data_IF_334876398612
#
_entry.id   IF_334876398612
#
_cell.length_a   1.000
_cell.length_b   1.000
_cell.length_c   1.000
_cell.angle_alpha   90.00
_cell.angle_beta   90.00
_cell.angle_gamma   90.00
#
_symmetry.space_group_name_H-M   'P 1'
#
loop_
_entity.id
_entity.type
_entity.pdbx_description
1 polymer ?
#
# COMPACT_ATOMS: atom_id res chain seq x y z
N UNK A 1 3.78 -25.67 25.55
CA UNK A 1 2.80 -25.74 25.10
C UNK A 1 3.68 -24.57 23.02
N UNK A 2 4.23 -23.34 23.10
CA UNK A 2 5.20 -22.94 21.94
C UNK A 2 5.78 -23.33 21.21
N UNK A 3 6.53 -25.12 21.73
CA UNK A 3 6.92 -25.75 21.28
C UNK A 3 6.57 -26.82 19.70
N UNK A 4 5.39 -27.33 20.81
CA UNK A 4 4.15 -27.88 19.96
C UNK A 4 3.62 -27.33 18.92
N UNK A 5 3.17 -25.61 19.03
CA UNK A 5 2.56 -25.27 17.63
C UNK A 5 3.71 -24.91 16.87
N UNK A 6 4.76 -24.64 16.78
CA UNK A 6 6.19 -24.52 16.18
C UNK A 6 6.22 -25.46 15.31
N UNK A 7 6.43 -26.60 15.62
CA UNK A 7 6.04 -28.15 14.93
C UNK A 7 4.38 -28.33 14.21
N UNK A 8 3.41 -28.07 15.15
CA UNK A 8 1.84 -27.79 13.92
C UNK A 8 1.86 -26.39 12.73
N UNK A 9 2.54 -25.79 13.00
CA UNK A 9 2.75 -24.68 12.05
C UNK A 9 3.86 -24.91 10.95
N UNK A 10 5.01 -25.62 11.02
CA UNK A 10 5.98 -26.62 10.56
C UNK A 10 5.30 -27.82 9.87
N UNK A 11 4.21 -28.88 10.01
CA UNK A 11 3.76 -29.87 9.48
C UNK A 11 2.62 -28.93 8.97
N UNK A 12 2.14 -28.19 8.89
CA UNK A 12 0.69 -27.29 8.03
C UNK A 12 2.08 -27.29 7.03
N UNK A 13 2.74 -26.39 7.18
CA UNK A 13 3.59 -25.58 6.11
C UNK A 13 3.99 -27.12 4.76
N UNK A 14 4.47 -28.29 5.75
CA UNK A 14 4.84 -29.35 4.85
C UNK A 14 3.47 -30.04 4.50
N UNK A 15 2.93 -29.96 4.76
CA UNK A 15 1.72 -30.51 4.23
C UNK A 15 0.62 -29.90 2.76
N UNK A 16 1.18 -28.86 3.17
CA UNK A 16 0.66 -28.04 1.73
C UNK A 16 1.53 -27.35 0.95
N UNK A 17 3.00 -28.24 0.59
CA UNK A 17 4.25 -28.17 0.25
C UNK A 17 3.89 -29.40 -1.23
N UNK A 18 3.54 -30.61 -0.63
CA UNK A 18 2.81 -31.70 -1.45
C UNK A 18 1.46 -31.68 -1.85
N UNK A 19 0.64 -31.02 -1.80
CA UNK A 19 -0.55 -31.11 -3.13
C UNK A 19 -0.60 -30.53 -4.06
N UNK A 20 -0.89 -30.97 -5.40
CA UNK A 20 -1.32 -30.30 -6.59
C UNK A 20 -2.81 -30.08 -5.92
N UNK A 21 -3.37 -29.07 -4.82
CA UNK A 21 -4.36 -28.70 -4.38
C UNK A 21 -4.63 -27.83 -6.01
N UNK A 22 -5.03 -27.77 -6.86
CA UNK A 22 -5.84 -27.22 -8.01
C UNK A 22 -7.15 -26.94 -7.21
N UNK A 23 -7.31 -26.17 -6.39
CA UNK A 23 -8.41 -25.59 -5.27
C UNK A 23 -9.24 -24.75 -6.66
N UNK A 24 -10.33 -25.15 -6.90
CA UNK A 24 -11.21 -24.13 -7.88
C UNK A 24 -12.06 -23.05 -7.15
N UNK A 25 -11.14 -22.73 -5.47
CA UNK A 25 -11.28 -21.14 -5.60
C UNK A 25 -10.33 -20.23 -5.91
N UNK A 26 -9.35 -20.36 -6.85
CA UNK A 26 -8.73 -19.56 -7.39
C UNK A 26 -9.31 -19.61 -9.46
N UNK A 27 -10.18 -18.28 -9.08
CA UNK A 27 -9.95 -17.95 -10.73
C UNK A 27 -9.13 -17.28 -11.59
N UNK A 28 -8.61 -18.13 -12.74
CA UNK A 28 -7.72 -17.92 -13.48
C UNK A 28 -7.86 -16.68 -13.94
N UNK A 29 -8.92 -15.64 -14.24
CA UNK A 29 -9.36 -14.64 -14.50
C UNK A 29 -8.82 -13.23 -14.19
N UNK A 30 -7.74 -13.01 -14.52
CA UNK A 30 -7.50 -11.54 -13.77
C UNK A 30 -8.26 -10.16 -14.93
N UNK A 31 -8.15 -9.26 -14.42
CA UNK A 31 -9.05 -7.97 -14.34
C UNK A 31 -7.96 -6.79 -14.19
N UNK A 32 -6.39 -7.14 -14.47
CA UNK A 32 -5.24 -6.32 -14.75
C UNK A 32 -5.52 -5.43 -15.81
N UNK A 33 -5.01 -4.28 -15.13
CA UNK A 33 -5.27 -3.11 -15.98
C UNK A 33 -7.02 -2.87 -16.26
N UNK A 34 -8.12 -3.07 -15.58
CA UNK A 34 -9.37 -2.42 -15.49
C UNK A 34 -9.51 -1.34 -14.35
N UNK A 35 -8.79 -1.32 -13.59
CA UNK A 35 -9.10 0.49 -12.29
C UNK A 35 -8.38 1.02 -12.65
N UNK A 36 -8.42 2.25 -11.90
CA UNK A 36 -7.81 3.20 -11.66
C UNK A 36 -7.23 3.37 -10.58
N UNK A 37 -6.47 4.37 -10.40
CA UNK A 37 -5.92 4.62 -8.76
C UNK A 37 -4.55 3.37 -8.19
N UNK A 38 -4.23 2.80 -9.55
CA UNK A 38 -3.13 1.82 -9.23
C UNK A 38 -1.84 2.25 -8.57
N UNK A 39 -1.35 3.20 -8.47
CA UNK A 39 -0.87 3.84 -7.06
C UNK A 39 -0.90 3.55 -5.78
N UNK A 40 -2.66 3.38 -5.95
CA UNK A 40 -2.90 2.93 -4.28
C UNK A 40 -2.19 1.40 -3.87
N UNK A 41 -1.80 0.56 -4.67
CA UNK A 41 -1.41 -0.79 -4.23
C UNK A 41 -0.12 -0.43 -3.89
N UNK A 42 0.40 0.50 -4.78
CA UNK A 42 2.31 0.17 -3.77
C UNK A 42 1.85 0.73 -2.11
N UNK A 43 2.37 -0.12 -1.82
CA UNK A 43 2.46 -0.17 0.25
C UNK A 43 3.82 0.54 0.89
N UNK A 44 3.56 2.05 1.38
CA UNK A 44 4.61 2.53 2.08
C UNK A 44 5.35 1.80 2.56
N UNK A 45 6.76 2.06 3.83
CA UNK A 45 7.27 1.81 4.77
C UNK A 45 8.46 0.41 4.23
N UNK A 46 9.44 0.44 4.30
CA UNK A 46 10.62 -0.27 4.32
C UNK A 46 10.25 -1.33 5.39
N UNK A 47 9.75 -1.00 6.59
CA UNK A 47 9.76 -2.67 7.45
C UNK A 47 8.35 -3.34 6.75
N UNK A 48 7.44 -2.97 6.14
CA UNK A 48 6.24 -3.52 5.56
C UNK A 48 6.86 -4.01 4.63
N UNK A 49 7.65 -3.57 3.54
CA UNK A 49 8.27 -4.00 2.54
C UNK A 49 8.78 -5.07 2.65
N UNK A 50 9.86 -5.20 3.80
CA UNK A 50 10.89 -6.20 4.05
C UNK A 50 10.35 -7.23 4.63
N UNK A 51 8.96 -7.30 5.43
CA UNK A 51 8.32 -8.34 5.97
C UNK A 51 7.36 -8.67 4.53
N UNK A 52 7.81 -9.19 3.59
CA UNK A 52 6.70 -9.66 2.27
C UNK A 52 5.44 -8.53 2.27
N UNK A 53 5.44 -7.83 2.64
CA UNK A 53 4.21 -7.22 2.66
C UNK A 53 2.77 -7.40 3.63
N UNK A 54 3.37 -8.12 4.53
CA UNK A 54 2.38 -9.38 5.69
C UNK A 54 2.29 -8.40 6.17
N UNK A 55 1.40 -6.75 6.97
CA UNK A 55 1.84 -6.01 7.69
C UNK A 55 0.15 -5.83 8.03
N UNK A 56 -1.00 -6.47 7.94
CA UNK A 56 -1.99 -6.22 8.42
C UNK A 56 -2.07 -6.17 10.00
N UNK A 57 -2.20 -7.47 10.28
CA UNK A 57 -1.74 -7.89 11.50
C UNK A 57 -0.48 -7.73 12.32
N UNK A 58 0.42 -7.25 11.28
CA UNK A 58 1.52 -6.01 12.11
C UNK A 58 1.17 -4.79 12.62
N UNK A 59 0.81 -3.87 12.01
CA UNK A 59 0.29 -2.54 12.16
C UNK A 59 0.44 -2.11 13.65
N UNK A 60 1.17 -2.12 13.89
CA UNK A 60 1.91 -0.88 15.22
C UNK A 60 2.30 0.04 15.45
N UNK A 61 2.83 0.60 14.25
CA UNK A 61 3.33 1.68 13.53
C UNK A 61 2.77 2.87 13.19
N UNK A 62 3.16 4.02 12.52
CA UNK A 62 2.32 4.99 11.67
C UNK A 62 2.13 4.52 10.10
N UNK A 63 2.79 3.29 9.52
CA UNK A 63 2.30 2.87 8.33
C UNK A 63 0.94 1.69 8.16
N UNK A 64 0.82 1.37 10.04
CA UNK A 64 -0.72 0.73 10.04
C UNK A 64 -1.69 1.85 9.05
N UNK A 65 -1.73 2.76 9.09
CA UNK A 65 -2.80 4.24 8.20
C UNK A 65 -2.86 3.46 6.73
N UNK A 66 -2.15 3.04 6.24
CA UNK A 66 -2.05 2.60 4.90
C UNK A 66 -2.69 0.99 4.62
N UNK A 67 -1.74 -0.11 5.80
CA UNK A 67 -2.15 -1.75 5.44
C UNK A 67 -3.68 -2.03 6.55
N UNK A 68 -3.81 -1.38 7.68
CA UNK A 68 -4.78 -1.79 8.71
C UNK A 68 -4.83 -0.58 9.79
N UNK A 69 -5.73 0.85 9.69
CA UNK A 69 -5.93 1.78 9.83
C UNK A 69 -6.15 1.65 11.55
N UNK A 70 -6.84 0.56 11.57
CA UNK A 70 -7.24 0.56 13.16
C UNK A 70 -6.07 -0.02 14.11
N UNK A 71 -4.87 -0.33 13.63
CA UNK A 71 -3.49 -0.32 13.99
C UNK A 71 -2.65 0.44 14.78
N UNK A 72 -3.49 1.95 14.08
CA UNK A 72 -2.70 2.99 14.83
C UNK A 72 -3.61 3.64 16.24
N UNK A 73 -4.73 2.67 16.45
CA UNK A 73 -5.09 2.91 17.84
C UNK A 73 -4.23 2.44 18.93
N UNK A 74 -3.38 0.96 18.59
CA UNK A 74 -2.53 1.11 19.72
C UNK A 74 -1.28 1.33 19.81
N UNK A 75 -0.97 1.88 18.58
CA UNK A 75 0.68 2.56 18.61
C UNK A 75 0.83 3.47 20.22
N UNK A 76 2.12 3.32 20.19
CA UNK A 76 2.70 3.87 21.44
C UNK A 76 3.08 5.07 21.56
N UNK A 77 3.11 5.86 22.24
CA UNK A 77 3.25 7.54 22.37
C UNK A 77 1.78 8.21 21.93
N UNK A 78 2.32 9.94 22.42
CA UNK A 78 1.23 10.75 22.31
C UNK A 78 1.18 11.14 20.63
N UNK A 79 2.10 10.88 19.77
CA UNK A 79 2.22 10.85 18.74
C UNK A 79 3.18 10.64 17.45
N UNK A 80 2.64 10.32 16.31
CA UNK A 80 4.06 9.66 14.91
C UNK A 80 3.82 10.29 14.21
N UNK A 81 4.93 10.69 13.28
CA UNK A 81 5.29 11.40 11.69
C UNK A 81 6.48 10.59 11.27
N UNK A 82 6.04 10.13 9.85
CA UNK A 82 6.78 9.28 9.43
C UNK A 82 7.30 10.04 7.44
N UNK A 83 8.55 9.34 6.99
CA UNK A 83 8.28 9.90 5.37
C UNK A 83 8.97 8.90 5.20
N UNK A 84 8.77 8.59 3.59
CA UNK A 84 9.31 7.13 3.38
C UNK A 84 9.06 7.65 1.43
N UNK A 85 10.40 6.98 0.78
CA UNK A 85 10.92 7.81 -0.12
C UNK A 85 11.41 6.72 -0.76
N UNK A 86 10.80 5.91 -2.01
CA UNK A 86 11.13 4.60 -2.85
C UNK A 86 11.19 5.36 -4.26
N UNK A 87 12.38 4.80 -4.99
CA UNK A 87 12.43 4.81 -6.10
C UNK A 87 12.04 3.82 -6.59
N UNK A 88 10.68 3.78 -7.40
CA UNK A 88 10.01 2.56 -7.92
C UNK A 88 10.29 2.17 -9.29
N UNK A 89 10.00 1.28 -10.28
CA UNK A 89 10.15 0.75 -11.49
C UNK A 89 10.04 2.11 -11.97
N UNK A 90 11.21 2.00 -13.23
CA UNK A 90 11.42 3.10 -14.54
C UNK A 90 11.34 4.64 -14.16
N UNK A 91 11.97 4.43 -12.68
CA UNK A 91 12.92 6.00 -12.60
C UNK A 91 11.32 6.62 -12.21
N UNK A 92 10.27 5.69 -11.69
CA UNK A 92 9.26 6.40 -10.90
C UNK A 92 9.61 7.25 -9.74
N UNK A 93 9.47 8.24 -9.50
CA UNK A 93 9.28 8.25 -7.72
C UNK A 93 7.88 8.05 -6.71
N UNK A 94 7.70 7.35 -5.75
CA UNK A 94 6.66 7.49 -4.99
C UNK A 94 7.22 8.00 -3.47
N UNK A 95 6.35 8.72 -2.85
CA UNK A 95 6.73 9.27 -1.86
C UNK A 95 5.05 9.05 -1.20
N UNK A 96 5.31 8.96 0.70
CA UNK A 96 4.30 8.67 1.03
C UNK A 96 4.90 9.31 2.68
N UNK A 97 3.97 10.44 3.41
CA UNK A 97 4.43 10.92 4.10
C UNK A 97 2.70 10.76 5.31
N UNK A 98 3.25 10.58 6.27
CA UNK A 98 1.81 10.57 7.74
C UNK A 98 2.37 10.96 9.17
N UNK A 99 1.49 11.25 9.37
CA UNK A 99 1.41 12.24 10.80
C UNK A 99 0.44 11.45 11.29
N UNK A 100 0.23 11.11 12.88
CA UNK A 100 -0.67 11.19 13.81
C UNK A 100 -0.80 11.64 15.27
N UNK A 101 -1.74 11.66 16.10
CA UNK A 101 -1.82 12.15 17.20
C UNK A 101 -2.96 11.10 18.03
N UNK A 102 -2.20 10.87 19.24
CA UNK A 102 -3.08 10.35 20.28
C UNK A 102 -3.93 11.17 20.96
N UNK A 103 -5.36 11.57 21.15
CA UNK A 103 -6.18 12.49 21.37
C UNK A 103 -7.02 11.53 22.89
N UNK A 104 -6.10 11.15 23.81
CA UNK A 104 -6.76 10.48 25.07
C UNK A 104 -8.45 9.73 24.85
N UNK A 105 -9.24 10.84 25.60
CA UNK A 105 -10.60 9.82 25.67
C UNK A 105 -11.20 9.65 23.72
N UNK A 106 -10.52 10.67 22.71
CA UNK A 106 -11.57 10.23 21.54
C UNK A 106 -10.96 9.52 20.84
N UNK A 107 -9.37 9.02 20.60
CA UNK A 107 -8.67 8.27 19.89
C UNK A 107 -7.35 8.12 18.91
N UNK A 108 -7.14 8.09 17.96
CA UNK A 108 -5.98 8.56 17.04
C UNK A 108 -6.37 8.74 16.16
N UNK A 109 -6.10 10.21 16.07
CA UNK A 109 -6.40 11.18 14.38
C UNK A 109 -5.28 10.79 13.76
N UNK A 110 -5.24 10.79 12.35
CA UNK A 110 -4.16 10.96 11.55
C UNK A 110 -4.43 11.54 10.25
N UNK A 111 -3.70 11.99 9.29
CA UNK A 111 -3.33 12.51 7.82
C UNK A 111 -2.20 11.89 6.80
N UNK A 112 -2.69 11.25 5.83
CA UNK A 112 -1.89 10.96 4.83
C UNK A 112 -1.36 11.62 3.94
N UNK A 113 -0.29 11.64 3.12
CA UNK A 113 -0.06 12.23 2.11
C UNK A 113 0.38 11.13 1.35
N UNK A 114 0.55 10.73 -0.29
CA UNK A 114 0.83 9.96 -1.40
C UNK A 114 1.25 10.48 -2.27
N UNK A 115 2.27 10.55 -3.09
CA UNK A 115 2.54 11.31 -4.22
C UNK A 115 3.18 10.06 -5.47
N UNK A 116 2.98 9.78 -6.74
CA UNK A 116 3.41 9.22 -7.36
C UNK A 116 3.79 9.89 -8.31
N UNK A 117 5.28 10.43 -9.10
CA UNK A 117 5.73 11.26 -9.95
C UNK A 117 6.03 10.37 -10.89
N UNK A 118 5.87 10.60 -12.42
CA UNK A 118 6.74 10.03 -13.48
C UNK A 118 7.48 11.41 -14.04
N UNK A 119 8.82 10.76 -14.44
CA UNK A 119 9.73 11.94 -14.76
C UNK A 119 9.20 12.92 -16.22
N UNK A 120 9.48 14.01 -16.63
CA UNK A 120 9.05 14.87 -17.60
C UNK A 120 9.50 14.39 -18.68
N UNK A 121 9.12 14.25 -19.79
CA UNK A 121 8.82 13.69 -21.22
C UNK A 121 8.82 14.68 -22.48
N UNK A 122 9.93 14.34 -23.27
CA UNK A 122 9.52 15.24 -24.45
C UNK A 122 8.37 14.92 -25.03
N UNK A 123 7.51 15.60 -25.66
CA UNK A 123 5.94 15.76 -26.68
C UNK A 123 6.89 15.25 -28.14
N UNK A 124 7.21 13.97 -28.87
CA UNK A 124 7.87 13.46 -29.34
C UNK A 124 7.06 13.51 -30.78
N UNK A 125 6.44 13.89 -31.96
CA UNK A 125 5.99 13.69 -32.87
C UNK A 125 6.73 13.08 -34.74
N UNK A 126 5.99 12.33 -35.45
CA UNK A 126 6.34 11.65 -36.56
C UNK A 126 7.06 12.99 -37.15
N UNK A 127 6.71 14.29 -37.55
CA UNK A 127 7.21 15.48 -37.77
C UNK A 127 8.58 15.76 -37.00
N UNK A 128 8.67 15.56 -35.96
CA UNK A 128 9.30 16.13 -34.70
C UNK A 128 10.15 14.65 -33.29
N UNK A 129 10.91 14.10 -34.39
CA UNK A 129 11.41 12.84 -33.02
C UNK A 129 11.84 12.75 -32.23
N UNK A 130 12.97 14.25 -32.14
CA UNK A 130 13.42 14.39 -31.20
C UNK A 130 12.84 15.71 -30.28
N UNK A 131 11.63 15.59 -30.11
CA UNK A 131 10.65 16.64 -29.48
C UNK A 131 10.83 18.12 -30.68
N UNK A 132 9.13 18.27 -29.99
CA UNK A 132 8.72 19.87 -30.44
C UNK A 132 8.89 20.75 -29.35
N UNK A 133 9.48 20.69 -28.49
CA UNK A 133 10.00 21.87 -27.22
C UNK A 133 8.81 21.61 -26.41
N UNK A 134 8.22 20.99 -26.75
CA UNK A 134 6.78 21.00 -25.69
C UNK A 134 7.12 19.35 -24.48
N UNK A 135 6.70 19.50 -22.95
CA UNK A 135 7.34 18.61 -22.12
C UNK A 135 5.90 17.78 -21.67
N UNK A 136 5.11 16.75 -21.58
CA UNK A 136 4.45 16.34 -20.53
C UNK A 136 4.96 15.17 -19.32
N UNK A 137 4.16 15.33 -18.48
CA UNK A 137 4.49 14.94 -16.85
C UNK A 137 2.90 13.62 -17.14
N UNK A 138 3.35 12.58 -15.80
CA UNK A 138 2.01 12.60 -15.30
C UNK A 138 2.65 11.97 -13.55
N UNK A 139 1.27 11.90 -12.75
CA UNK A 139 1.50 11.83 -11.81
C UNK A 139 0.40 11.38 -11.02
N UNK A 140 0.86 10.66 -9.72
CA UNK A 140 -0.47 10.72 -9.11
C UNK A 140 -0.81 11.56 -7.62
N UNK A 141 -1.72 11.10 -7.00
CA UNK A 141 -1.38 12.07 -5.53
C UNK A 141 -3.04 11.77 -4.86
N UNK A 142 -2.44 11.64 -3.41
CA UNK A 142 -3.86 11.60 -2.90
C UNK A 142 -3.68 11.74 -0.85
N UNK A 143 -4.51 12.58 -0.99
CA UNK A 143 -4.69 13.36 0.50
C UNK A 143 -5.40 12.32 1.47
N UNK A 144 -5.17 12.04 2.38
CA UNK A 144 -6.20 11.07 3.51
C UNK A 144 -6.17 11.67 5.33
N UNK A 145 -7.36 11.58 5.57
CA UNK A 145 -7.78 11.47 6.85
C UNK A 145 -8.08 10.23 7.60
N UNK A 146 -7.99 10.01 8.81
CA UNK A 146 -8.42 9.16 9.91
C UNK A 146 -8.54 9.15 10.85
N UNK A 147 -8.85 8.11 11.25
CA UNK A 147 -9.68 7.86 13.01
C UNK A 147 -9.46 6.31 13.57
N UNK A 148 -8.82 6.38 14.42
CA UNK A 148 -8.53 4.98 14.63
C UNK A 148 -9.28 5.14 16.55
N UNK A 149 -10.14 3.88 17.06
CA UNK A 149 -9.98 4.02 18.35
C UNK A 149 -10.44 2.62 19.10
N UNK A 150 -9.22 2.19 20.29
CA UNK A 150 -9.75 1.02 20.68
C UNK A 150 -10.56 1.01 21.51
N UNK A 151 -12.01 0.12 21.20
CA UNK A 151 -13.00 0.00 22.00
C UNK A 151 -13.16 -1.06 22.98
N UNK A 152 -12.13 -1.50 22.91
CA UNK A 152 -11.87 -2.49 24.13
C UNK A 152 -9.54 -2.88 24.48
N UNK A 153 -9.58 -3.42 25.55
CA UNK A 153 -8.43 -3.54 25.71
C UNK A 153 -7.66 -4.41 24.39
N UNK A 154 -8.29 -5.23 23.52
CA UNK A 154 -8.06 -6.13 22.76
C UNK A 154 -8.36 -6.19 21.05
N UNK A 155 -9.35 -4.88 20.87
CA UNK A 155 -10.59 -4.29 19.88
C UNK A 155 -10.27 -3.18 19.37
N UNK A 156 -9.84 -3.01 18.33
CA UNK A 156 -9.86 -1.54 17.64
C UNK A 156 -10.40 -1.60 16.34
N UNK A 157 -10.71 -0.26 15.93
CA UNK A 157 -11.31 -0.14 14.38
C UNK A 157 -10.67 1.18 14.11
N UNK A 158 -10.45 1.58 12.90
CA UNK A 158 -9.98 2.51 12.23
C UNK A 158 -10.57 2.99 10.93
N UNK A 159 -10.74 3.94 10.43
CA UNK A 159 -11.28 4.61 8.94
C UNK A 159 -10.20 5.61 8.54
N UNK A 160 -10.06 5.65 7.10
CA UNK A 160 -9.38 6.43 6.47
C UNK A 160 -10.03 7.11 5.48
N UNK A 161 -10.27 8.23 5.11
CA UNK A 161 -11.15 8.72 4.08
C UNK A 161 -9.60 9.70 2.80
N UNK A 162 -9.79 9.41 1.69
CA UNK A 162 -8.68 9.95 0.77
C UNK A 162 -9.56 10.39 -0.10
N UNK A 163 -8.57 11.80 -0.40
CA UNK A 163 -9.34 12.14 -1.96
C UNK A 163 -8.07 11.36 -2.65
N UNK A 164 -8.16 11.17 -4.26
CA UNK A 164 -7.47 10.64 -5.04
C UNK A 164 -7.66 11.61 -6.35
N UNK A 165 -6.57 11.75 -7.15
CA UNK A 165 -6.16 12.35 -8.35
C UNK A 165 -4.92 12.11 -9.07
N UNK A 166 -5.27 11.38 -10.33
CA UNK A 166 -4.16 11.39 -11.37
C UNK A 166 -4.11 12.01 -12.35
N UNK A 167 -2.98 12.53 -12.69
CA UNK A 167 -3.06 13.23 -14.19
C UNK A 167 -2.15 13.24 -14.78
N UNK A 168 -2.22 13.15 -16.43
CA UNK A 168 -1.51 13.05 -16.91
C UNK A 168 -2.28 14.02 -18.44
N UNK A 169 -0.59 14.48 -18.46
CA UNK A 169 -0.34 16.30 -19.17
C UNK A 169 -1.80 16.85 -18.58
N UNK A 170 -2.78 17.87 -19.72
CA UNK A 170 -3.92 18.61 -19.02
C UNK A 170 -4.56 17.95 -18.98
N UNK A 171 -4.84 16.35 -18.10
CA UNK A 171 -5.73 15.90 -18.15
C UNK A 171 -5.90 15.08 -16.90
N UNK A 172 -6.58 14.95 -15.67
CA UNK A 172 -7.00 14.41 -14.85
C UNK A 172 -8.37 13.66 -14.35
N UNK A 173 -8.51 12.84 -13.74
CA UNK A 173 -8.94 12.21 -13.18
C UNK A 173 -9.37 12.15 -11.24
N UNK A 174 -10.50 12.15 -10.99
CA UNK A 174 -10.48 12.31 -9.60
C UNK A 174 -11.40 11.18 -9.34
N UNK A 175 -11.57 11.34 -7.71
CA UNK A 175 -11.91 9.83 -6.69
C UNK A 175 -11.72 10.08 -5.09
N UNK A 176 -12.60 9.49 -4.91
CA UNK A 176 -12.59 9.44 -3.28
C UNK A 176 -12.85 7.88 -2.58
N UNK A 177 -11.88 7.81 -1.52
CA UNK A 177 -12.26 6.20 -1.11
C UNK A 177 -12.28 5.88 0.41
N UNK A 178 -12.57 5.84 1.06
CA UNK A 178 -12.58 5.12 2.14
C UNK A 178 -12.02 4.08 2.70
N UNK A 179 -11.18 3.70 3.51
CA UNK A 179 -10.59 2.28 4.06
C UNK A 179 -11.26 1.66 5.30
N UNK A 180 -11.22 0.87 5.96
CA UNK A 180 -12.04 0.24 6.89
C UNK A 180 -10.77 -0.80 7.72
N UNK A 181 -10.58 -0.61 9.00
CA UNK A 181 -9.81 -1.66 9.65
C UNK A 181 -10.15 -2.33 10.80
N UNK A 182 -10.21 -3.30 11.27
CA UNK A 182 -10.12 -4.24 12.27
C UNK A 182 -9.09 -4.88 12.88
N UNK A 183 -8.89 -4.83 14.05
CA UNK A 183 -7.92 -5.20 14.69
C UNK A 183 -7.86 -5.86 16.06
N UNK A 184 -7.49 -7.27 16.20
CA UNK A 184 -7.70 -7.69 17.56
C UNK A 184 -6.68 -8.73 17.67
N UNK A 185 -6.44 -8.44 19.37
CA UNK A 185 -5.61 -9.01 20.05
C UNK A 185 -6.25 -10.06 20.77
N UNK A 186 -5.94 -11.73 20.20
CA UNK A 186 -6.56 -13.02 20.72
C UNK A 186 -6.33 -12.97 22.12
N UNK A 187 -6.97 -13.93 23.13
CA UNK A 187 -6.56 -14.55 24.34
C UNK A 187 -4.97 -15.77 24.18
N UNK A 188 -5.10 -16.08 22.70
CA UNK A 188 -4.36 -16.99 22.76
C UNK A 188 -2.83 -16.77 22.22
N UNK A 189 -1.95 -16.30 23.08
CA UNK A 189 -0.47 -16.23 22.80
C UNK A 189 -0.41 -14.89 22.34
N UNK A 190 -1.24 -13.74 22.57
CA UNK A 190 -1.59 -12.53 21.65
C UNK A 190 -1.13 -12.55 20.19
N UNK A 191 -1.88 -13.55 19.74
CA UNK A 191 -1.86 -13.66 18.04
C UNK A 191 -3.18 -12.47 17.96
N UNK A 192 -2.24 -11.95 16.94
CA UNK A 192 -3.12 -10.88 16.48
C UNK A 192 -4.03 -10.89 15.05
N UNK A 193 -5.10 -10.69 14.78
CA UNK A 193 -6.38 -10.63 13.78
C UNK A 193 -6.38 -9.19 13.45
N UNK A 194 -6.14 -9.37 12.07
CA UNK A 194 -6.28 -7.74 11.46
C UNK A 194 -6.76 -8.27 10.35
N UNK A 195 -8.10 -7.13 9.75
CA UNK A 195 -9.14 -6.97 8.57
C UNK A 195 -9.18 -5.90 8.52
N UNK A 196 -8.69 -5.80 6.76
CA UNK A 196 -8.86 -4.50 5.99
C UNK A 196 -9.67 -4.41 5.37
N UNK A 197 -10.60 -3.40 4.56
CA UNK A 197 -11.20 -3.08 3.24
C UNK A 197 -10.52 -1.67 2.92
N UNK A 198 -9.76 -1.94 1.23
CA UNK A 198 -8.86 -0.80 1.14
C UNK A 198 -9.27 -0.01 -0.28
N UNK A 199 -9.64 0.95 -0.41
CA UNK A 199 -10.16 1.24 -1.64
C UNK A 199 -11.05 1.23 -1.84
N UNK A 200 -12.21 1.43 -0.83
CA UNK A 200 -13.80 1.69 -1.53
C UNK A 200 -14.13 2.91 -1.86
N UNK A 201 -14.40 3.40 -2.91
CA UNK A 201 -14.84 4.35 -3.02
C UNK A 201 -15.56 4.30 -4.55
N UNK A 202 -15.60 5.65 -4.98
CA UNK A 202 -16.13 6.24 -6.48
C UNK A 202 -15.29 6.02 -7.31
N UNK A 203 -16.23 5.60 -7.99
CA UNK A 203 -15.22 5.30 -10.34
C UNK A 203 -14.49 7.09 -10.14
N UNK A 204 -13.89 6.41 -11.14
CA UNK A 204 -12.72 7.51 -11.54
C UNK A 204 -12.70 8.00 -13.20
N UNK A 205 -12.76 9.27 -13.59
CA UNK A 205 -13.47 9.52 -15.20
C UNK A 205 -12.27 10.29 -15.37
N UNK A 206 -11.80 10.10 -16.77
CA UNK A 206 -10.68 10.94 -17.09
C UNK A 206 -11.57 12.49 -17.41
N UNK A 207 -11.01 13.44 -17.31
CA UNK A 207 -11.70 15.10 -17.96
C UNK A 207 -10.59 15.77 -18.17
N UNK A 208 -10.76 16.69 -19.09
CA UNK A 208 -9.49 17.81 -19.58
C UNK A 208 -9.42 18.14 -20.74
N UNK A 209 -8.37 19.02 -20.81
CA UNK A 209 -8.35 19.77 -22.19
C UNK A 209 -8.08 18.96 -23.42
N UNK A 210 -7.55 18.17 -23.32
CA UNK A 210 -6.89 16.95 -24.04
C UNK A 210 -8.24 15.75 -24.65
N UNK A 211 -9.26 16.18 -23.90
CA UNK A 211 -9.99 15.35 -24.56
C UNK A 211 -11.59 15.87 -25.60
N UNK A 212 -11.09 17.44 -25.37
CA UNK A 212 -12.08 18.40 -26.10
C UNK A 212 -11.76 18.87 -27.34
N UNK A 213 -12.20 18.12 -28.43
CA UNK A 213 -12.05 18.29 -29.88
C UNK A 213 -13.21 18.95 -30.55
N UNK A 214 -13.05 19.63 -31.89
CA UNK A 214 -13.80 20.37 -32.88
C UNK A 214 -14.45 19.48 -33.38
N UNK A 215 -16.38 19.22 -33.22
CA UNK A 215 -17.11 18.79 -34.13
C UNK A 215 -17.63 19.84 -35.09
N UNK A 216 -17.24 18.98 -36.13
CA UNK A 216 -18.32 19.67 -37.55
C UNK A 216 -19.81 18.95 -37.81
N UNK A 217 -20.81 18.86 -37.37
CA UNK A 217 -22.36 18.22 -37.49
C UNK A 217 -22.71 18.35 -38.96
N UNK A 218 -22.22 18.91 -40.17
CA UNK A 218 -22.42 18.99 -41.43
C UNK A 218 -21.34 18.58 -42.27
N UNK A 219 -20.34 17.93 -42.14
CA UNK A 219 -19.09 17.64 -42.79
C UNK A 219 -19.26 18.60 -43.98
N UNK A 220 -19.84 19.78 -44.43
CA UNK A 220 -19.72 20.73 -45.48
C UNK A 220 -18.93 21.84 -45.08
N UNK A 221 -17.76 22.20 -45.45
CA UNK A 221 -17.21 23.40 -44.46
C UNK A 221 -17.71 24.34 -45.13
N UNK A 222 -18.53 25.03 -46.13
CA UNK A 222 -19.42 25.50 -46.78
C UNK A 222 -20.81 25.95 -46.22
N UNK A 223 -21.03 25.16 -44.96
CA UNK A 223 -23.01 25.48 -44.26
C UNK A 223 -22.79 25.43 -43.07
N UNK A 224 -23.18 26.14 -42.26
CA UNK A 224 -23.64 25.90 -40.74
C UNK A 224 -22.06 26.05 -39.59
N UNK A 225 -22.55 25.58 -38.55
CA UNK A 225 -20.86 25.75 -37.63
C UNK A 225 -20.51 24.32 -37.78
N UNK A 226 -19.39 25.21 -38.52
CA UNK A 226 -17.97 23.73 -38.65
C UNK A 226 -17.23 23.89 -37.35
N UNK A 227 -17.31 24.34 -36.70
CA UNK A 227 -16.78 24.19 -35.44
C UNK A 227 -17.32 24.13 -34.50
N UNK A 228 -18.43 23.55 -33.20
CA UNK A 228 -18.71 23.07 -32.42
C UNK A 228 -17.88 22.43 -31.25
N UNK A 229 -17.74 22.70 -30.23
CA UNK A 229 -17.04 22.53 -29.25
C UNK A 229 -18.25 20.71 -28.90
N UNK A 230 -16.90 20.01 -29.15
CA UNK A 230 -17.54 18.38 -28.00
C UNK A 230 -16.26 17.73 -27.27
N UNK A 231 -16.57 16.73 -27.13
CA UNK A 231 -15.75 16.07 -26.00
C UNK A 231 -15.71 14.92 -25.81
N UNK A 232 -14.95 13.91 -26.08
CA UNK A 232 -14.97 12.63 -25.98
C UNK A 232 -15.40 12.35 -25.01
N UNK A 233 -16.77 11.09 -24.92
CA UNK A 233 -16.69 10.67 -23.75
C UNK A 233 -15.87 9.45 -22.80
N UNK A 234 -15.70 9.50 -22.29
CA UNK A 234 -14.19 8.78 -21.15
C UNK A 234 -15.25 8.00 -20.49
N UNK A 235 -14.88 6.80 -20.95
CA UNK A 235 -15.09 5.30 -19.57
C UNK A 235 -14.56 5.77 -18.05
N UNK A 236 -15.61 5.02 -17.46
CA UNK A 236 -15.13 4.91 -16.11
C UNK A 236 -14.64 3.39 -15.10
N UNK A 237 -13.67 3.93 -14.09
CA UNK A 237 -13.25 2.81 -13.76
C UNK A 237 -12.81 2.83 -12.23
N UNK A 238 -13.36 1.44 -11.99
CA UNK A 238 -13.22 1.68 -10.43
C UNK A 238 -11.92 1.46 -9.56
N UNK A 239 -11.81 2.13 -8.25
CA UNK A 239 -10.55 1.76 -7.48
C UNK A 239 -10.18 0.48 -7.30
N UNK A 240 -9.08 0.83 -6.99
CA UNK A 240 -8.34 -1.16 -6.98
C UNK A 240 -8.83 -1.71 -5.44
N UNK A 241 -9.88 -1.86 -5.31
CA UNK A 241 -10.87 -2.40 -3.91
C UNK A 241 -9.92 -3.84 -3.46
N UNK A 242 -9.19 -3.50 -2.39
CA UNK A 242 -8.56 -4.58 -1.90
C UNK A 242 -9.31 -5.28 -0.40
N UNK A 243 -9.43 -6.63 -0.06
CA UNK A 243 -9.80 -7.02 0.94
C UNK A 243 -8.49 -8.11 2.03
N UNK A 244 -7.71 -7.47 2.91
CA UNK A 244 -6.97 -8.30 3.16
C UNK A 244 -7.53 -8.84 4.58
N UNK A 245 -6.90 -10.01 5.06
CA UNK A 245 -6.91 -10.34 6.64
C UNK A 245 -5.33 -10.65 6.78
N UNK A 246 -5.23 -10.75 7.94
CA UNK A 246 -3.63 -11.03 8.41
C UNK A 246 -3.47 -11.70 9.75
N UNK A 247 -2.40 -12.03 10.34
CA UNK A 247 -2.02 -12.43 11.21
C UNK A 247 -0.70 -12.28 11.82
N UNK A 248 -0.66 -11.92 12.63
CA UNK A 248 1.19 -11.50 13.32
C UNK A 248 1.14 -12.09 14.70
N UNK A 249 2.55 -12.56 15.44
CA UNK A 249 2.12 -13.06 16.88
C UNK A 249 3.72 -13.15 16.87
N UNK A 250 3.89 -12.67 17.82
CA UNK A 250 5.72 -12.72 18.60
C UNK A 250 5.62 -14.62 18.92
N UNK A 251 6.59 -15.31 18.29
CA UNK A 251 7.15 -16.49 18.37
C UNK A 251 8.11 -17.21 19.27
N UNK A 252 9.15 -15.84 19.52
CA UNK A 252 10.27 -15.64 20.55
C UNK A 252 9.96 -14.85 21.21
N UNK A 253 10.36 -14.35 22.42
CA UNK A 253 10.31 -13.23 23.10
C UNK A 253 11.42 -13.36 24.26
N UNK A 254 11.86 -12.99 24.32
CA UNK A 254 13.11 -12.89 25.46
C UNK A 254 13.81 -11.50 26.13
N UNK A 255 14.10 -11.03 26.73
CA UNK A 255 14.99 -9.74 27.60
C UNK A 255 15.58 -9.06 26.25
N UNK A 256 16.24 -9.38 25.30
CA UNK A 256 16.58 -8.94 24.46
C UNK A 256 16.46 -9.30 22.76
N UNK A 257 16.05 -10.51 22.14
CA UNK A 257 15.63 -10.63 20.85
C UNK A 257 13.90 -11.32 21.53
N UNK A 258 13.20 -10.46 19.96
CA UNK A 258 12.24 -10.90 19.59
C UNK A 258 11.89 -11.33 18.77
N UNK A 259 11.09 -12.46 18.19
CA UNK A 259 11.05 -12.68 16.78
C UNK A 259 8.94 -12.18 16.61
N UNK A 260 8.80 -11.53 15.27
CA UNK A 260 7.33 -10.99 14.96
C UNK A 260 7.35 -12.45 13.59
N UNK A 261 6.76 -13.00 13.57
CA UNK A 261 5.72 -13.93 12.56
C UNK A 261 4.85 -12.83 12.08
N UNK A 262 4.50 -12.87 10.54
CA UNK A 262 2.97 -12.17 9.87
C UNK A 262 2.79 -13.15 8.58
N UNK A 263 1.76 -13.11 8.52
CA UNK A 263 0.93 -13.82 7.31
C UNK A 263 -0.24 -12.97 7.02
N UNK A 264 -0.41 -12.85 5.48
CA UNK A 264 -1.33 -11.82 4.82
C UNK A 264 -1.97 -12.67 3.70
N UNK A 265 -3.04 -12.61 3.70
CA UNK A 265 -3.76 -13.26 2.44
C UNK A 265 -4.29 -11.83 1.99
N UNK A 266 -4.62 -11.94 0.45
CA UNK A 266 -5.25 -10.66 0.04
C UNK A 266 -5.70 -10.73 -1.45
N UNK A 267 -7.37 -10.25 -1.21
CA UNK A 267 -8.37 -10.35 -1.64
C UNK A 267 -8.20 -8.95 -2.88
N UNK A 268 -8.03 -8.80 -4.40
CA UNK A 268 -8.06 -7.64 -4.89
C UNK A 268 -9.47 -7.86 -5.88
N UNK A 269 -10.11 -7.49 -6.30
CA UNK A 269 -10.85 -6.91 -7.54
C UNK A 269 -10.43 -7.05 -8.84
N UNK A 270 -8.92 -6.83 -9.18
CA UNK A 270 -8.52 -6.62 -10.03
C UNK A 270 -7.40 -7.68 -10.57
N UNK A 271 -7.08 -8.10 -9.56
CA UNK A 271 -6.35 -9.45 -9.93
C UNK A 271 -6.71 -11.35 -8.70
N UNK A 272 -5.97 -12.07 -9.24
CA UNK A 272 -6.27 -13.00 -8.38
C UNK A 272 -5.63 -13.09 -6.73
N UNK A 273 -6.51 -13.61 -6.33
CA UNK A 273 -5.59 -13.70 -4.91
C UNK A 273 -4.30 -14.18 -4.41
N UNK A 274 -3.50 -13.96 -3.60
CA UNK A 274 -2.48 -14.12 -3.15
C UNK A 274 -2.11 -14.14 -1.79
N UNK A 275 -1.28 -14.60 -1.05
CA UNK A 275 -0.78 -14.58 -0.16
C UNK A 275 0.59 -13.66 0.31
N UNK A 276 1.13 -13.04 1.56
CA UNK A 276 2.44 -12.66 1.96
C UNK A 276 2.79 -12.96 3.48
N UNK A 277 3.88 -13.40 3.43
CA UNK A 277 4.65 -13.54 4.71
C UNK A 277 5.82 -13.39 5.32
N UNK A 278 5.75 -12.75 6.48
CA UNK A 278 6.92 -12.49 6.30
C UNK A 278 7.67 -12.79 8.51
N UNK A 279 9.09 -12.15 8.44
CA UNK A 279 9.63 -11.98 10.01
C UNK A 279 10.18 -11.23 10.18
N UNK A 280 10.33 -11.07 11.43
CA UNK A 280 11.27 -9.56 11.96
C UNK A 280 11.97 -10.09 13.49
N UNK A 281 13.43 -9.83 13.10
CA UNK A 281 14.07 -10.27 14.51
C UNK A 281 14.40 -8.82 14.87
N UNK A 282 14.12 -8.89 16.42
CA UNK A 282 13.99 -7.57 16.88
C UNK A 282 15.52 -7.93 18.06
N UNK A 283 17.06 -6.95 18.55
CA UNK A 283 17.80 -6.98 19.23
C UNK A 283 17.29 -5.92 19.92
N UNK A 284 17.24 -6.21 21.37
CA UNK A 284 17.08 -4.86 22.15
C UNK A 284 16.51 -4.05 22.01
N UNK A 285 15.29 -4.10 21.26
CA UNK A 285 14.39 -3.36 20.64
C UNK A 285 14.84 -2.11 19.38
N UNK A 286 15.68 -2.21 19.56
CA UNK A 286 16.71 -1.06 19.01
C UNK A 286 17.09 -1.54 17.37
N UNK A 287 17.54 -2.85 16.78
CA UNK A 287 18.65 -3.21 15.84
C UNK A 287 16.99 -4.18 15.05
N UNK A 288 16.83 -4.37 14.10
CA UNK A 288 15.89 -4.90 13.41
C UNK A 288 16.53 -5.59 11.92
N UNK A 289 16.33 -6.94 11.74
CA UNK A 289 16.26 -7.78 10.72
C UNK A 289 15.00 -8.15 10.45
N UNK A 290 14.88 -8.34 9.02
CA UNK A 290 13.17 -8.40 8.71
C UNK A 290 14.09 -9.28 7.25
N UNK A 291 12.73 -10.24 6.90
CA UNK A 291 12.51 -10.92 5.79
C UNK A 291 11.43 -11.38 5.88
N UNK A 292 10.89 -11.61 3.99
CA UNK A 292 9.51 -11.97 3.81
C UNK A 292 9.66 -12.15 2.08
N UNK A 293 8.22 -13.08 1.99
CA UNK A 293 7.74 -13.33 0.79
C UNK A 293 6.87 -12.65 0.34
N UNK A 294 7.04 -12.52 -0.94
CA UNK A 294 5.52 -11.34 -1.62
C UNK A 294 4.72 -12.10 -2.82
N UNK A 295 3.43 -12.06 -2.62
CA UNK A 295 2.75 -12.37 -4.01
C UNK A 295 2.50 -14.14 -3.90
N UNK A 296 2.87 -14.92 -3.02
CA UNK A 296 2.68 -15.72 -2.70
C UNK A 296 1.28 -16.72 -3.33
N UNK A 297 1.15 -17.47 -4.50
CA UNK A 297 0.69 -18.39 -4.91
C UNK A 297 0.01 -17.53 -5.96
N UNK A 298 0.23 -16.34 -6.34
CA UNK A 298 0.43 -15.59 -7.43
C UNK A 298 1.12 -15.95 -9.29
N UNK A 299 0.60 -16.99 -9.87
CA UNK A 299 1.25 -17.32 -10.96
C UNK A 299 1.98 -16.39 -11.29
N UNK A 300 3.05 -16.08 -12.38
CA UNK A 300 3.68 -15.31 -12.94
C UNK A 300 3.97 -13.77 -11.67
N UNK A 301 3.83 -14.04 -11.14
CA UNK A 301 4.55 -12.79 -10.08
C UNK A 301 6.24 -12.38 -10.06
N UNK A 302 6.03 -11.29 -10.49
CA UNK A 302 8.08 -10.70 -10.79
C UNK A 302 8.43 -10.48 -9.37
N UNK A 303 7.40 -10.07 -8.09
CA UNK A 303 7.53 -9.99 -6.74
C UNK A 303 7.72 -11.29 -6.00
N UNK A 304 9.17 -11.21 -5.26
CA UNK A 304 9.39 -12.46 -4.18
C UNK A 304 10.05 -12.10 -2.86
N UNK A 305 11.31 -12.52 -3.28
CA UNK A 305 11.95 -12.02 -1.82
C UNK A 305 12.21 -10.72 -1.27
N UNK A 306 12.02 -10.26 -0.12
CA UNK A 306 12.16 -9.50 0.51
C UNK A 306 12.72 -8.88 1.49
N UNK A 307 13.80 -8.36 1.85
CA UNK A 307 15.00 -8.08 3.17
C UNK A 307 14.76 -6.75 3.61
N UNK A 308 15.26 -6.21 4.78
CA UNK A 308 15.33 -5.11 5.46
C UNK A 308 16.17 -5.36 6.50
N UNK A 309 16.70 -4.01 6.86
CA UNK A 309 17.07 -3.69 8.51
C UNK A 309 16.16 -2.21 9.29
N UNK A 310 16.89 -2.11 10.29
CA UNK A 310 15.99 -0.99 11.04
C UNK A 310 17.16 -0.47 11.92
N UNK A 311 16.67 0.79 12.78
CA UNK A 311 17.97 1.18 13.61
C UNK A 311 16.09 2.15 14.74
N UNK A 312 16.02 1.93 15.91
CA UNK A 312 15.64 2.70 16.56
C UNK A 312 16.40 3.38 17.61
N UNK A 313 16.47 4.30 18.13
CA UNK A 313 17.14 5.26 18.38
C UNK A 313 16.09 6.62 19.21
N UNK A 314 16.96 6.22 20.78
CA UNK A 314 16.08 7.32 21.62
C UNK A 314 17.20 8.15 21.78
N UNK A 315 16.45 9.43 21.17
CA UNK A 315 16.94 10.89 21.22
C UNK A 315 16.86 11.60 22.29
N UNK A 316 15.74 11.54 22.87
CA UNK A 316 15.34 12.26 23.74
C UNK A 316 14.35 11.02 24.93
N UNK A 317 14.53 11.38 26.49
CA UNK A 317 13.13 10.33 26.68
C UNK A 317 11.36 10.88 26.17
N UNK A 318 11.34 9.45 25.93
CA UNK A 318 9.73 9.58 25.08
C UNK A 318 10.15 10.12 23.52
N UNK A 319 11.49 10.93 23.13
CA UNK A 319 11.55 10.90 21.39
C UNK A 319 12.49 10.09 21.31
N UNK A 320 11.63 9.17 20.06
CA UNK A 320 12.11 8.02 19.59
C UNK A 320 12.39 8.69 17.91
N UNK A 321 13.69 8.33 17.44
CA UNK A 321 13.76 8.08 15.48
C UNK A 321 13.84 6.90 15.49
N UNK A 322 13.20 6.64 14.12
CA UNK A 322 13.37 5.11 13.68
C UNK A 322 13.87 4.83 12.00
N UNK A 323 14.75 4.60 11.55
CA UNK A 323 15.00 4.53 10.35
C UNK A 323 15.33 3.14 9.94
N UNK A 324 14.79 3.07 8.66
CA UNK A 324 14.43 1.62 8.12
C UNK A 324 14.83 1.74 6.48
N UNK A 325 15.58 0.44 6.01
CA UNK A 325 15.64 0.39 4.69
C UNK A 325 15.19 -0.99 4.48
N UNK A 326 14.27 -1.03 2.65
CA UNK A 326 13.70 -2.37 2.42
C UNK A 326 14.15 -2.64 1.48
N UNK A 327 14.45 -3.80 0.78
CA UNK A 327 14.83 -4.31 -0.69
C UNK A 327 13.94 -5.36 -1.37
N UNK A 328 12.95 -5.16 -2.22
CA UNK A 328 12.47 -5.73 -2.69
C UNK A 328 13.09 -5.83 -4.27
N UNK A 329 12.73 -7.64 -4.29
CA UNK A 329 13.64 -8.44 -6.00
C UNK A 329 12.16 -8.46 -6.75
N UNK A 330 12.12 -7.77 -7.67
CA UNK A 330 10.87 -7.36 -8.95
C UNK A 330 11.81 -8.35 -10.23
N UNK A 331 12.07 -9.89 -10.08
CA UNK A 331 12.22 -10.75 -11.06
C UNK A 331 13.02 -10.02 -12.40
N UNK A 332 12.54 -9.64 -13.41
CA UNK A 332 12.98 -9.25 -14.38
C UNK A 332 13.24 -7.69 -14.72
N UNK A 333 12.39 -6.82 -13.77
CA UNK A 333 12.21 -5.60 -13.70
C UNK A 333 13.51 -5.21 -12.19
N UNK A 334 13.73 -3.89 -12.33
CA UNK A 334 15.00 -3.31 -11.26
C UNK A 334 14.43 -3.41 -9.91
N UNK A 335 15.35 -4.15 -9.41
CA UNK A 335 14.90 -4.30 -7.88
C UNK A 335 14.51 -2.50 -7.58
N UNK A 336 13.66 -3.17 -6.17
CA UNK A 336 13.26 -1.45 -5.75
C UNK A 336 13.79 -1.52 -4.40
N UNK A 337 14.17 -0.47 -3.88
CA UNK A 337 14.93 0.07 -2.35
C UNK A 337 13.80 1.19 -1.81
N UNK A 338 13.60 0.92 -0.36
CA UNK A 338 12.34 1.65 0.43
C UNK A 338 13.56 2.44 1.23
N UNK A 339 13.62 3.63 1.39
CA UNK A 339 13.98 4.62 2.85
C UNK A 339 13.12 4.60 3.49
N UNK A 340 12.88 5.06 5.12
CA UNK A 340 12.17 5.63 5.71
C UNK A 340 12.39 6.16 6.95
N UNK A 341 12.30 7.39 7.65
CA UNK A 341 12.59 8.24 8.70
C UNK A 341 10.91 8.24 9.07
N UNK A 342 11.31 7.90 10.46
CA UNK A 342 9.78 8.20 11.73
C UNK A 342 10.42 8.95 12.72
N UNK A 343 9.16 9.57 13.33
CA UNK A 343 9.66 9.90 14.30
C UNK A 343 8.32 9.66 15.50
N UNK A 344 8.57 9.01 16.76
CA UNK A 344 7.82 8.72 17.92
C UNK A 344 8.17 9.69 18.86
N UNK A 345 6.70 10.09 19.88
CA UNK A 345 7.03 11.15 20.86
C UNK A 345 5.82 10.80 21.68
#
# INVERSE_FOLDING_TARGET
MRKFFLLLMISVLVLFSNTNLHSQIFRDITKVGTTAGQFLKIGPGARALAMGGAYVGVSDDIYAVYYNPAGIAISKGNGQAAFNHTQWLADVSYDFAAASLNVESLGTLFVTITSLRVPEEKVRTFEFPEGNGQFWDAGSVSFGVGFAKSLTDRFSIGFHAKYIQESIWSTSAKGFALDVGTYYVTPFNDLVIGASVSNFGSKMQLDGRDIQVNYDPNGDPLTGPNNVPAKYDMDQYDLPLTFRIGFSMDVIETRYIRVKAAFDATHPNDNVEYANTGIEVAYDEMFFVRGGYKSIFLTDSEQSFTFGAGLKYEMAPGLNLDVNYGYGKFGRLKNIQYFDVGIFF
#
